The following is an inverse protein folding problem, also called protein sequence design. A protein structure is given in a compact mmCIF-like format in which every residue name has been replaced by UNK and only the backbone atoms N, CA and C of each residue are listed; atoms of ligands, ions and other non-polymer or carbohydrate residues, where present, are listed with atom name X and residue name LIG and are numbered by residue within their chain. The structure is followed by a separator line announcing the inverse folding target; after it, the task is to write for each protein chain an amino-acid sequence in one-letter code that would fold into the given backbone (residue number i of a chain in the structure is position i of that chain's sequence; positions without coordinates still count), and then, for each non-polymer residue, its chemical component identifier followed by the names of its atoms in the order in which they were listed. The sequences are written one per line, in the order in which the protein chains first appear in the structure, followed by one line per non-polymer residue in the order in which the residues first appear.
data_IF_676842831370
#
_entry.id   IF_676842831370
#
_cell.length_a   1.000
_cell.length_b   1.000
_cell.length_c   1.000
_cell.angle_alpha   90.00
_cell.angle_beta   90.00
_cell.angle_gamma   90.00
#
_symmetry.space_group_name_H-M   'P 1'
#
loop_
_entity.id
_entity.type
_entity.pdbx_description
1 polymer ?
#
# COMPACT_ATOMS: atom_id res chain seq x y z
N UNK A 1 16.82 2.43 10.28
CA UNK A 1 16.51 2.37 8.38
C UNK A 1 15.02 2.92 7.96
N UNK A 2 14.35 4.28 7.18
CA UNK A 2 13.47 4.74 6.97
C UNK A 2 12.57 3.50 5.71
N UNK A 3 11.25 3.26 6.29
CA UNK A 3 10.47 2.22 5.37
C UNK A 3 9.99 3.29 4.28
N UNK A 4 10.35 2.39 3.50
CA UNK A 4 9.95 2.94 1.92
C UNK A 4 8.83 3.68 2.36
N UNK A 5 8.26 4.56 1.99
CA UNK A 5 6.50 5.27 1.86
C UNK A 5 5.97 5.78 0.72
N UNK A 6 4.71 5.26 0.03
CA UNK A 6 3.97 5.81 -1.11
C UNK A 6 2.84 6.57 -0.22
N UNK A 7 2.83 7.73 -0.46
CA UNK A 7 1.75 8.33 0.09
C UNK A 7 0.35 9.05 -0.88
N UNK A 8 -0.66 8.27 -0.82
CA UNK A 8 -2.03 8.20 -1.97
C UNK A 8 -3.08 9.29 -1.56
N UNK A 9 -2.53 10.15 0.01
CA UNK A 9 -3.94 11.21 0.14
C UNK A 9 -3.68 12.42 -0.65
N UNK A 10 -4.97 12.73 -1.21
CA UNK A 10 -5.33 13.59 -2.50
C UNK A 10 -4.93 13.17 -4.17
N UNK A 11 -4.17 11.49 -3.86
CA UNK A 11 -4.55 11.01 -5.43
C UNK A 11 -5.75 10.48 -5.93
N UNK A 12 -6.07 11.02 -7.34
CA UNK A 12 -7.45 10.72 -8.02
C UNK A 12 -7.60 9.15 -8.08
N UNK A 13 -8.25 8.57 -7.47
CA UNK A 13 -8.86 6.88 -7.79
C UNK A 13 -8.40 6.35 -9.14
N UNK A 14 -8.61 7.12 -10.30
CA UNK A 14 -8.06 6.92 -11.38
C UNK A 14 -6.65 6.58 -11.72
N UNK A 15 -6.02 7.33 -10.82
CA UNK A 15 -3.97 7.08 -11.09
C UNK A 15 -3.85 6.32 -10.26
N UNK A 16 -3.92 5.80 -9.18
CA UNK A 16 -3.89 4.89 -7.95
C UNK A 16 -3.28 3.69 -8.08
N UNK A 17 -3.95 2.97 -8.74
CA UNK A 17 -3.06 1.32 -9.40
C UNK A 17 -1.99 1.87 -10.07
N UNK A 18 -1.63 2.12 -11.08
CA UNK A 18 -0.14 2.96 -11.87
C UNK A 18 0.83 2.92 -10.70
N UNK A 19 0.39 4.03 -10.24
CA UNK A 19 1.08 4.75 -9.21
C UNK A 19 1.68 3.61 -8.24
N UNK A 20 0.87 2.69 -7.64
CA UNK A 20 0.98 1.65 -6.59
C UNK A 20 2.31 0.58 -7.13
N UNK A 21 1.70 0.00 -8.12
CA UNK A 21 2.17 -1.05 -9.06
C UNK A 21 3.79 -0.08 -9.53
N UNK A 22 3.90 0.85 -10.26
CA UNK A 22 5.16 1.40 -10.17
C UNK A 22 5.84 1.57 -8.81
N UNK A 23 5.51 1.92 -8.05
CA UNK A 23 5.86 1.88 -6.74
C UNK A 23 6.69 0.90 -5.73
N UNK A 24 5.88 -0.47 -6.24
CA UNK A 24 6.41 -1.89 -5.61
C UNK A 24 7.01 -2.26 -6.71
N UNK A 25 7.13 -2.28 -8.01
CA UNK A 25 7.68 -2.72 -8.78
C UNK A 25 9.75 -2.33 -8.57
N UNK A 26 9.61 -0.64 -8.03
CA UNK A 26 11.05 -0.44 -7.88
C UNK A 26 11.32 -0.18 -6.40
N UNK A 27 10.86 -0.92 -5.20
CA UNK A 27 10.66 -0.98 -4.20
C UNK A 27 11.66 -2.23 -3.37
N UNK A 28 12.39 -1.97 -2.53
CA UNK A 28 12.52 -3.43 -1.68
C UNK A 28 11.57 -3.51 -0.19
N UNK A 29 10.72 -4.60 -0.01
CA UNK A 29 10.02 -5.01 0.83
C UNK A 29 10.31 -4.87 2.45
N UNK A 30 9.93 -4.25 3.08
CA UNK A 30 8.78 -4.04 3.81
C UNK A 30 8.67 -2.63 2.70
N UNK A 31 7.49 -2.03 2.49
CA UNK A 31 6.89 -0.74 2.40
C UNK A 31 5.82 -0.16 2.79
N UNK A 32 5.46 1.24 3.15
CA UNK A 32 4.49 1.52 3.70
C UNK A 32 3.25 2.39 2.84
N UNK A 33 2.22 1.80 2.64
CA UNK A 33 1.32 2.98 1.74
C UNK A 33 0.46 3.26 2.58
N UNK A 34 0.50 5.04 2.50
CA UNK A 34 -0.56 5.92 3.18
C UNK A 34 -1.86 5.92 2.37
N UNK A 35 -3.07 5.25 2.78
CA UNK A 35 -4.71 4.87 1.90
C UNK A 35 -5.39 6.29 2.57
N UNK A 36 -4.67 7.11 3.35
CA UNK A 36 -6.33 7.56 4.42
C UNK A 36 -7.15 7.29 4.79
N UNK A 37 -8.80 7.80 5.30
CA UNK A 37 -9.58 7.08 5.57
C UNK A 37 -10.34 6.59 4.29
N UNK A 38 -10.18 6.76 3.25
CA UNK A 38 -10.54 6.44 1.99
C UNK A 38 -10.51 5.04 2.26
N UNK A 39 -11.97 4.49 2.06
CA UNK A 39 -12.37 2.71 2.09
C UNK A 39 -11.88 2.74 0.11
N UNK A 40 -12.27 3.18 -0.65
CA UNK A 40 -12.34 2.89 -2.11
C UNK A 40 -10.68 2.84 -2.33
N UNK A 41 -9.92 4.60 -1.79
CA UNK A 41 -8.18 3.82 -2.09
C UNK A 41 -7.87 3.05 -1.27
N UNK A 42 -8.34 2.24 -0.30
CA UNK A 42 -7.57 1.14 0.35
C UNK A 42 -7.94 -0.23 -0.39
N UNK A 43 -9.65 -0.42 -1.11
CA UNK A 43 -10.03 -1.69 -2.02
C UNK A 43 -8.95 -1.64 -2.81
N UNK A 44 -8.23 -0.38 -3.40
CA UNK A 44 -7.65 -0.29 -5.25
C UNK A 44 -6.19 -1.36 -4.65
N UNK A 45 -5.21 -0.82 -3.55
CA UNK A 45 -4.63 -0.84 -3.27
C UNK A 45 -4.52 -2.50 -2.78
N UNK A 46 -5.71 -2.99 -2.14
CA UNK A 46 -5.60 -4.39 -1.25
C UNK A 46 -5.67 -5.20 -2.91
N UNK A 47 -6.52 -4.35 -3.80
CA UNK A 47 -6.80 -5.38 -4.95
C UNK A 47 -5.40 -5.81 -5.68
N UNK A 48 -4.29 -4.80 -5.49
CA UNK A 48 -2.96 -5.19 -6.28
C UNK A 48 -1.95 -5.90 -5.70
N UNK A 49 -2.27 -5.39 -3.84
CA UNK A 49 -1.43 -6.55 -2.55
C UNK A 49 -1.59 -8.20 -3.41
N UNK A 50 -3.20 -8.18 -3.10
CA UNK A 50 -3.62 -9.30 -3.35
C UNK A 50 -2.87 -10.62 -5.00
N UNK A 51 -3.13 -9.00 -5.72
CA UNK A 51 -3.00 -9.75 -7.18
C UNK A 51 -0.94 -10.14 -7.16
N UNK A 52 0.05 -9.30 -6.62
CA UNK A 52 0.89 -9.59 -6.01
C UNK A 52 1.62 -10.71 -5.40
N UNK A 53 0.35 -11.46 -4.68
CA UNK A 53 0.49 -12.59 -3.71
C UNK A 53 1.70 -11.70 -2.33
N UNK A 54 1.50 -10.52 -2.38
CA UNK A 54 1.83 -9.97 -0.78
C UNK A 54 1.19 -10.33 0.58
N UNK A 55 1.50 -10.16 1.74
CA UNK A 55 0.71 -9.55 2.86
C UNK A 55 0.59 -8.23 3.08
N UNK A 56 0.26 -7.86 4.16
CA UNK A 56 -0.04 -6.68 4.64
C UNK A 56 -0.66 -6.60 5.95
N UNK A 57 -0.31 -5.63 6.83
CA UNK A 57 -1.01 -5.28 7.91
C UNK A 57 -1.44 -3.44 8.09
N UNK A 58 -2.24 -3.50 9.14
CA UNK A 58 -2.30 -1.91 9.59
C UNK A 58 -1.10 -1.50 10.52
N UNK A 59 -0.64 -0.19 9.97
CA UNK A 59 0.18 0.07 10.94
C UNK A 59 0.07 0.54 12.29
N UNK A 60 -1.53 0.72 12.33
CA UNK A 60 -1.75 0.39 13.84
C UNK A 60 -3.66 0.35 13.90
N UNK A 61 -3.29 -0.44 14.76
CA UNK A 61 -5.03 -1.06 15.34
C UNK A 61 -5.89 0.15 15.88
N UNK A 62 -5.54 1.44 15.64
CA UNK A 62 -6.46 2.89 16.02
C UNK A 62 -6.41 3.41 14.92
N UNK A 63 -5.72 3.32 13.50
CA UNK A 63 -5.51 3.87 12.59
C UNK A 63 -5.07 3.23 11.29
N UNK A 64 -6.31 2.98 10.41
CA UNK A 64 -6.23 2.10 9.54
C UNK A 64 -5.76 2.41 7.95
N UNK A 65 -5.59 4.09 8.04
CA UNK A 65 -4.89 5.02 7.17
C UNK A 65 -3.44 4.72 6.10
N UNK A 66 -2.94 3.32 7.09
CA UNK A 66 -1.59 2.95 6.63
C UNK A 66 -1.43 1.58 6.71
N UNK A 67 -1.10 1.32 5.75
CA UNK A 67 -0.71 -0.42 5.36
C UNK A 67 0.98 -0.45 5.46
N UNK A 68 1.53 -1.70 6.05
CA UNK A 68 2.60 -2.09 5.72
C UNK A 68 2.56 -3.49 4.89
N UNK A 69 3.06 -3.53 3.92
CA UNK A 69 3.62 -4.48 2.74
C UNK A 69 4.65 -5.39 3.03
N UNK A 70 4.61 -6.42 3.08
CA UNK A 70 5.91 -7.39 3.39
C UNK A 70 5.90 -8.87 2.28
N UNK A 71 6.64 -8.49 1.71
CA UNK A 71 6.65 -10.35 0.76
C UNK A 71 5.95 -11.55 1.86
N UNK A 72 5.50 -12.60 1.19
CA UNK A 72 5.48 -13.87 1.69
C UNK A 72 6.78 -14.85 1.91
N UNK A 73 7.49 -14.46 3.10
CA UNK A 73 8.30 -15.19 3.16
C UNK A 73 7.79 -16.69 3.51
N UNK A 74 7.87 -17.42 2.29
CA UNK A 74 8.02 -19.11 2.92
C UNK A 74 9.03 -19.37 4.22
#
# INVERSE_FOLDING_TARGET
MKIKTLDLHMVRHAYVDDKVREFLNFADLPVRIITGRSKQMREIVLAIINEYEYEFHFESAHNFGALIISDIKR
#
